data_IF_288157061533
#
_entry.id   IF_288157061533
#
_cell.length_a   1.000
_cell.length_b   1.000
_cell.length_c   1.000
_cell.angle_alpha   90.00
_cell.angle_beta   90.00
_cell.angle_gamma   90.00
#
_symmetry.space_group_name_H-M   'P 1'
#
loop_
_entity.id
_entity.type
_entity.pdbx_description
1 polymer ?
#
# COMPACT_ATOMS: atom_id res chain seq x y z
N UNK A 1 12.79 24.09 9.00
CA UNK A 1 11.97 23.20 7.91
C UNK A 1 12.95 23.33 6.72
N UNK A 2 13.60 22.52 5.98
CA UNK A 2 14.19 22.69 4.68
C UNK A 2 13.49 22.62 3.69
N UNK A 3 13.43 23.95 2.94
CA UNK A 3 12.19 24.17 1.52
C UNK A 3 13.02 23.12 0.73
N UNK A 4 12.78 22.05 0.43
CA UNK A 4 13.18 21.01 -0.51
C UNK A 4 12.57 21.71 -1.74
N UNK A 5 13.50 21.85 -2.81
CA UNK A 5 13.32 22.11 -4.36
C UNK A 5 12.57 20.84 -4.86
N UNK A 6 11.70 21.34 -5.82
CA UNK A 6 10.76 20.73 -6.31
C UNK A 6 11.35 19.09 -7.17
N UNK A 7 12.82 19.21 -7.43
CA UNK A 7 13.46 18.11 -7.88
C UNK A 7 14.17 17.32 -6.82
N UNK A 8 14.78 17.77 -5.58
CA UNK A 8 14.93 17.12 -4.52
C UNK A 8 13.78 16.70 -4.07
N UNK A 9 12.64 17.11 -4.22
CA UNK A 9 11.60 16.29 -3.84
C UNK A 9 11.22 14.90 -4.38
N UNK A 10 11.55 15.29 -6.25
CA UNK A 10 10.98 14.39 -7.17
C UNK A 10 12.14 13.06 -7.22
N UNK A 11 13.71 13.49 -6.51
CA UNK A 11 14.78 12.41 -6.84
C UNK A 11 14.40 11.84 -5.41
N UNK A 12 13.97 12.11 -4.16
CA UNK A 12 14.25 11.45 -2.49
C UNK A 12 13.03 10.78 -2.96
N UNK A 13 11.64 11.12 -3.62
CA UNK A 13 10.97 10.29 -3.88
C UNK A 13 11.01 9.19 -4.99
N UNK A 14 11.68 9.07 -6.06
CA UNK A 14 11.68 8.28 -6.73
C UNK A 14 12.78 7.42 -6.07
N UNK A 15 13.88 7.73 -5.44
CA UNK A 15 14.66 6.78 -4.81
C UNK A 15 14.64 5.79 -3.60
N UNK A 16 12.61 6.63 -2.71
CA UNK A 16 12.38 5.96 -1.98
C UNK A 16 11.43 4.86 -2.74
N UNK A 17 10.72 4.99 -3.74
CA UNK A 17 10.05 4.42 -4.22
C UNK A 17 10.76 2.94 -4.72
N UNK A 18 11.78 3.45 -5.21
CA UNK A 18 12.92 2.56 -5.92
C UNK A 18 13.32 1.32 -4.78
N UNK A 19 14.00 2.32 -3.70
CA UNK A 19 13.95 1.07 -2.33
C UNK A 19 13.42 0.40 -1.53
N UNK A 20 11.92 0.53 -1.79
CA UNK A 20 11.21 0.30 -0.63
C UNK A 20 9.47 -0.91 -1.62
N UNK A 21 9.58 -0.71 -2.49
CA UNK A 21 8.26 -1.34 -3.95
C UNK A 21 8.70 -2.69 -3.86
N UNK A 22 10.45 -3.09 -4.29
CA UNK A 22 10.79 -4.13 -4.10
C UNK A 22 10.52 -5.26 -3.28
N UNK A 23 10.88 -4.40 -2.00
CA UNK A 23 10.78 -4.97 -0.67
C UNK A 23 9.38 -4.98 -0.48
N UNK A 24 8.09 -4.30 -0.26
CA UNK A 24 6.85 -4.47 -0.42
C UNK A 24 6.85 -6.07 -1.38
N UNK A 25 6.68 -5.63 -2.52
CA UNK A 25 6.50 -7.21 -3.39
C UNK A 25 6.86 -8.55 -2.72
N UNK A 26 8.41 -7.96 -2.17
CA UNK A 26 9.06 -9.47 -1.71
C UNK A 26 8.29 -10.38 -0.32
N UNK A 27 8.45 -9.33 0.55
CA UNK A 27 7.27 -9.33 2.23
C UNK A 27 5.84 -10.03 1.60
N UNK A 28 4.81 -8.97 0.88
CA UNK A 28 3.95 -9.36 0.63
C UNK A 28 3.70 -11.04 0.02
N UNK A 29 4.23 -10.99 -1.18
CA UNK A 29 4.63 -12.84 -1.98
C UNK A 29 5.22 -13.66 -0.81
N UNK A 30 6.17 -13.30 -0.29
CA UNK A 30 6.61 -14.17 0.57
C UNK A 30 5.73 -14.60 1.72
N UNK A 31 5.03 -14.00 2.39
CA UNK A 31 3.50 -14.22 3.33
C UNK A 31 2.33 -14.82 2.47
N UNK A 32 2.43 -14.35 1.39
CA UNK A 32 1.34 -15.68 0.32
C UNK A 32 2.00 -17.24 0.23
N UNK A 33 3.41 -16.88 0.00
CA UNK A 33 4.17 -18.05 -0.23
C UNK A 33 3.97 -19.15 1.02
N UNK A 34 4.64 -19.22 2.11
CA UNK A 34 4.64 -19.33 3.29
C UNK A 34 3.32 -19.65 3.72
N UNK A 35 2.61 -18.85 3.59
CA UNK A 35 1.48 -19.64 3.94
C UNK A 35 0.70 -20.64 3.09
N UNK A 36 0.78 -20.64 2.12
CA UNK A 36 0.38 -21.34 0.81
C UNK A 36 0.72 -23.01 1.07
N UNK A 37 2.22 -22.75 0.88
CA UNK A 37 3.22 -24.14 1.56
C UNK A 37 2.85 -24.86 2.62
N UNK A 38 2.49 -23.65 3.87
CA UNK A 38 2.22 -24.78 5.02
C UNK A 38 1.32 -24.97 5.41
N UNK A 39 -0.24 -24.44 5.21
CA UNK A 39 -1.39 -24.51 4.60
C UNK A 39 -1.98 -25.75 3.58
N UNK A 40 -1.15 -26.04 2.80
CA UNK A 40 -1.16 -26.84 2.23
C UNK A 40 -0.45 -28.36 1.93
N UNK A 41 0.67 -28.23 2.41
CA UNK A 41 1.58 -29.10 2.53
C UNK A 41 2.00 -29.74 3.95
N UNK A 42 2.55 -28.75 4.77
CA UNK A 42 3.21 -28.81 5.70
C UNK A 42 1.73 -29.65 6.95
N UNK A 43 0.99 -28.36 7.37
CA UNK A 43 -0.13 -28.87 8.57
C UNK A 43 -0.88 -30.05 8.05
N UNK A 44 -1.15 -30.19 6.38
CA UNK A 44 -1.81 -31.41 6.33
C UNK A 44 -0.69 -33.23 6.69
N UNK A 45 0.70 -32.78 5.86
CA UNK A 45 1.31 -34.14 6.27
C UNK A 45 1.97 -34.55 7.77
N UNK A 46 1.41 -33.42 8.71
CA UNK A 46 1.84 -33.97 10.07
C UNK A 46 0.27 -33.52 10.51
N UNK A 47 -0.01 -34.05 10.44
CA UNK A 47 -1.99 -34.08 11.18
C UNK A 47 -1.74 -35.70 12.06
N UNK A 48 -2.07 -35.91 13.01
CA UNK A 48 -2.04 -37.04 13.91
C UNK A 48 -0.71 -37.62 14.37
N UNK A 49 1.06 -36.81 13.70
CA UNK A 49 1.43 -37.08 14.32
C UNK A 49 1.95 -36.17 15.96
N UNK A 50 2.09 -36.89 16.52
CA UNK A 50 2.63 -35.82 18.44
C UNK A 50 3.96 -36.17 18.53
N UNK A 51 4.56 -35.09 19.07
CA UNK A 51 5.75 -34.74 19.74
C UNK A 51 5.19 -34.46 21.24
N UNK A 52 5.27 -35.61 21.83
CA UNK A 52 4.75 -36.21 23.54
C UNK A 52 3.66 -35.75 23.55
N UNK A 53 3.04 -34.31 24.22
CA UNK A 53 1.20 -34.40 24.54
C UNK A 53 0.93 -33.23 22.88
N UNK A 54 1.63 -32.78 22.39
CA UNK A 54 1.46 -31.71 21.27
C UNK A 54 1.07 -32.43 19.98
N UNK A 55 0.52 -32.17 19.11
CA UNK A 55 0.02 -32.69 17.60
C UNK A 55 1.24 -31.64 16.84
N UNK A 56 1.92 -31.98 16.15
CA UNK A 56 3.04 -31.74 15.39
C UNK A 56 2.07 -30.57 14.39
N UNK A 57 0.96 -30.89 13.64
CA UNK A 57 0.09 -29.79 12.96
C UNK A 57 -0.33 -28.69 13.62
N UNK A 58 -0.04 -28.35 15.20
CA UNK A 58 0.22 -27.48 15.46
C UNK A 58 0.65 -26.68 15.87
N UNK A 59 1.65 -27.18 16.01
CA UNK A 59 3.57 -26.39 16.28
C UNK A 59 3.86 -25.58 15.01
N UNK A 60 3.39 -26.81 13.98
CA UNK A 60 3.21 -25.92 12.15
C UNK A 60 2.53 -24.89 12.11
N UNK A 61 1.19 -24.70 12.79
CA UNK A 61 0.39 -23.72 12.51
C UNK A 61 0.86 -22.74 13.31
N UNK A 62 1.79 -22.63 14.68
CA UNK A 62 1.69 -21.59 14.67
C UNK A 62 3.47 -21.22 14.68
N UNK A 63 4.39 -21.58 13.58
CA UNK A 63 4.99 -21.17 13.87
C UNK A 63 5.05 -20.49 12.20
N UNK A 64 4.08 -21.04 11.20
CA UNK A 64 3.59 -20.61 9.85
C UNK A 64 3.20 -19.29 10.24
N UNK A 65 1.86 -19.35 11.23
CA UNK A 65 1.43 -17.89 11.54
C UNK A 65 2.25 -16.81 11.96
N UNK A 66 3.14 -17.17 12.55
CA UNK A 66 4.28 -16.32 13.36
C UNK A 66 5.20 -15.58 12.18
N UNK A 67 5.31 -16.64 11.64
CA UNK A 67 6.18 -16.19 10.27
C UNK A 67 5.89 -15.08 9.38
N UNK A 68 3.82 -15.54 8.96
CA UNK A 68 3.53 -15.01 8.05
C UNK A 68 2.57 -13.06 8.92
N UNK A 69 2.47 -12.81 10.04
CA UNK A 69 2.54 -12.08 10.60
C UNK A 69 3.10 -11.10 10.65
N UNK A 70 4.83 -11.57 10.91
CA UNK A 70 6.18 -10.65 10.61
C UNK A 70 6.26 -10.33 9.39
N UNK A 71 6.28 -11.12 7.91
CA UNK A 71 6.28 -10.91 6.38
C UNK A 71 4.96 -9.87 5.99
N UNK A 72 3.72 -9.79 6.69
CA UNK A 72 2.48 -9.27 6.54
C UNK A 72 3.23 -7.66 6.96
N UNK A 73 3.58 -7.48 8.57
CA UNK A 73 3.64 -6.32 9.29
C UNK A 73 5.15 -5.62 8.42
N UNK A 74 5.84 -6.27 7.64
CA UNK A 74 6.75 -5.91 6.91
C UNK A 74 6.19 -5.13 5.68
N UNK A 75 5.53 -5.61 5.09
CA UNK A 75 4.69 -5.53 3.81
C UNK A 75 3.85 -4.13 3.96
N UNK A 76 3.24 -3.98 5.60
CA UNK A 76 2.68 -2.46 6.16
C UNK A 76 3.73 -1.36 6.00
N UNK A 77 5.12 -1.83 6.33
CA UNK A 77 5.99 -0.73 6.89
C UNK A 77 6.39 -0.04 5.25
N UNK A 78 6.37 -1.05 4.43
CA UNK A 78 7.12 -0.75 2.88
C UNK A 78 5.94 -0.32 2.18
N UNK A 79 4.74 -0.76 1.99
CA UNK A 79 3.79 0.19 1.61
C UNK A 79 3.81 1.17 1.90
N UNK A 80 3.46 2.12 2.97
CA UNK A 80 3.37 3.21 3.45
C UNK A 80 4.82 4.04 3.02
N UNK A 81 5.67 3.47 2.95
CA UNK A 81 6.97 4.41 2.12
C UNK A 81 7.08 4.36 0.23
N UNK A 82 6.32 3.36 0.32
CA UNK A 82 6.26 3.47 -1.22
C UNK A 82 4.80 4.57 -1.73
N UNK A 83 3.82 4.50 -0.89
CA UNK A 83 2.92 5.42 -1.13
C UNK A 83 3.29 7.05 -1.03
N UNK A 84 3.93 7.32 -0.09
CA UNK A 84 4.92 8.63 0.32
C UNK A 84 5.41 8.95 -1.40
N UNK A 85 6.21 7.70 -1.71
CA UNK A 85 7.27 7.52 -2.84
C UNK A 85 6.43 8.49 -4.36
N UNK A 86 5.53 7.09 -4.35
CA UNK A 86 4.43 7.92 -5.27
C UNK A 86 3.74 9.28 -5.04
N UNK A 87 3.53 9.71 -4.50
CA UNK A 87 2.57 11.00 -3.60
C UNK A 87 3.81 12.07 -4.24
N UNK A 88 4.69 11.87 -3.58
CA UNK A 88 5.66 12.78 -3.84
C UNK A 88 6.32 13.30 -5.20
N UNK A 89 6.40 11.63 -5.91
CA UNK A 89 6.69 11.65 -7.10
C UNK A 89 5.90 13.09 -8.13
N UNK A 90 4.13 12.21 -7.81
CA UNK A 90 3.11 13.08 -8.69
C UNK A 90 2.91 14.64 -8.35
N UNK A 91 2.75 14.91 -7.26
CA UNK A 91 3.10 16.35 -6.21
C UNK A 91 4.49 17.28 -7.48
N UNK A 92 5.45 16.80 -7.47
CA UNK A 92 6.75 17.00 -7.86
C UNK A 92 6.90 17.38 -9.76
N UNK A 93 5.82 15.96 -10.43
CA UNK A 93 5.82 16.36 -11.52
C UNK A 93 4.66 17.59 -11.98
N UNK A 94 3.21 17.74 -11.11
CA UNK A 94 2.37 18.38 -11.42
C UNK A 94 3.04 20.26 -11.16
N UNK A 95 4.24 20.47 -9.79
CA UNK A 95 4.56 21.69 -9.61
C UNK A 95 6.42 21.75 -10.18
N UNK A 96 5.81 21.18 -11.61
CA UNK A 96 7.09 21.54 -12.71
C UNK A 96 7.20 22.85 -12.53
N UNK A 97 8.62 23.59 -12.23
CA UNK A 97 8.99 24.96 -12.88
C UNK A 97 8.55 25.78 -11.33
N UNK A 98 7.87 25.52 -10.24
CA UNK A 98 7.61 26.11 -9.33
C UNK A 98 9.05 25.70 -8.12
N UNK A 99 9.17 27.35 -7.71
CA UNK A 99 10.08 27.08 -6.21
C UNK A 99 9.53 26.48 -5.07
N UNK A 100 8.31 26.76 -5.10
CA UNK A 100 7.91 26.15 -3.82
C UNK A 100 6.95 25.23 -3.78
N UNK A 101 6.83 24.50 -2.78
CA UNK A 101 6.27 22.69 -2.62
C UNK A 101 4.89 23.71 -1.16
N UNK A 102 4.08 23.13 -0.99
CA UNK A 102 2.71 23.45 -0.22
C UNK A 102 3.02 21.88 0.47
N UNK A 103 3.18 22.38 1.89
CA UNK A 103 3.07 20.92 2.42
C UNK A 103 2.19 21.02 2.79
N UNK A 104 1.10 21.45 2.84
CA UNK A 104 -0.36 20.73 2.90
C UNK A 104 -0.66 19.84 1.93
N UNK A 105 -0.41 20.35 0.47
CA UNK A 105 -0.58 19.33 -0.56
C UNK A 105 -0.21 18.08 -0.32
N UNK A 106 1.09 18.27 -0.29
CA UNK A 106 1.87 17.28 -0.16
C UNK A 106 1.64 15.97 0.88
N UNK A 107 1.11 16.90 2.00
CA UNK A 107 0.35 15.79 2.79
C UNK A 107 -0.54 14.96 2.69
N UNK A 108 -1.75 15.96 2.06
CA UNK A 108 -2.90 15.30 1.64
C UNK A 108 -2.96 14.29 0.63
N UNK A 109 -1.73 14.39 -0.45
CA UNK A 109 -1.69 13.27 -1.16
C UNK A 109 -0.92 12.05 -0.50
N UNK A 110 0.41 11.97 0.12
CA UNK A 110 0.27 11.14 1.14
C UNK A 110 -0.35 10.37 1.30
N UNK A 111 -1.50 11.27 2.55
CA UNK A 111 -2.34 10.78 2.95
C UNK A 111 -3.52 9.78 2.68
N UNK A 112 -3.64 10.11 0.86
CA UNK A 112 -4.72 9.66 0.06
C UNK A 112 -4.19 8.28 -0.43
N UNK A 113 -2.72 8.65 -0.90
CA UNK A 113 -2.16 7.40 -1.54
C UNK A 113 -2.08 6.41 -0.49
N UNK A 114 -1.41 6.66 0.59
CA UNK A 114 -1.74 5.45 2.20
C UNK A 114 -2.79 4.92 2.38
N UNK A 115 -3.79 5.36 2.09
CA UNK A 115 -5.15 5.03 2.54
C UNK A 115 -5.47 4.31 1.46
N UNK A 116 -4.88 4.18 0.19
CA UNK A 116 -5.60 2.92 -1.36
C UNK A 116 -4.43 2.53 -0.72
N UNK A 117 -3.14 2.53 -0.83
CA UNK A 117 -2.07 1.39 -0.74
C UNK A 117 -2.16 0.19 0.24
N UNK A 118 -2.85 0.97 1.51
CA UNK A 118 -2.74 0.09 2.31
C UNK A 118 -3.82 -1.13 2.06
N UNK A 119 -4.93 -1.19 1.40
CA UNK A 119 -5.70 -2.30 0.96
C UNK A 119 -5.08 -3.40 0.26
N UNK A 120 -3.96 -3.29 -0.16
CA UNK A 120 -3.03 -4.32 -1.08
C UNK A 120 -2.55 -5.48 0.46
N UNK A 121 -1.55 -5.13 1.23
CA UNK A 121 -1.48 -5.78 2.53
C UNK A 121 -2.72 -6.38 3.46
N UNK A 122 -3.94 -5.76 3.35
CA UNK A 122 -5.21 -6.06 4.00
C UNK A 122 -5.65 -7.22 3.66
N UNK A 123 -5.83 -6.79 2.24
CA UNK A 123 -6.72 -7.85 1.48
C UNK A 123 -5.81 -8.99 1.53
N UNK A 124 -4.41 -9.70 1.39
CA UNK A 124 -3.73 -10.33 1.45
C UNK A 124 -3.49 -11.08 2.49
N UNK A 125 -3.77 -10.12 3.68
CA UNK A 125 -3.85 -10.58 5.25
C UNK A 125 -5.32 -11.03 5.53
N UNK A 126 -6.55 -10.71 5.19
CA UNK A 126 -7.68 -11.17 4.72
C UNK A 126 -7.70 -12.98 4.32
N UNK A 127 -6.76 -12.91 3.04
CA UNK A 127 -6.83 -14.58 2.77
C UNK A 127 -6.51 -15.39 3.68
N UNK A 128 -5.17 -14.52 3.83
CA UNK A 128 -4.11 -15.51 4.50
C UNK A 128 -5.29 -16.54 6.06
N UNK A 129 -5.50 -14.85 6.68
CA UNK A 129 -6.15 -15.35 8.13
C UNK A 129 -7.73 -15.71 7.99
N UNK A 130 -8.43 -15.76 6.65
CA UNK A 130 -9.85 -16.21 6.33
C UNK A 130 -10.14 -17.56 7.10
N UNK A 131 -9.06 -18.51 6.52
CA UNK A 131 -9.52 -19.66 7.01
C UNK A 131 -9.51 -20.35 8.39
N UNK A 132 -8.53 -19.46 8.82
CA UNK A 132 -8.19 -19.44 10.59
C UNK A 132 -9.23 -18.48 11.48
N UNK A 133 -9.94 -17.64 10.98
CA UNK A 133 -11.11 -16.24 11.43
C UNK A 133 -12.42 -17.41 11.68
N UNK A 134 -12.30 -18.33 10.20
CA UNK A 134 -13.74 -18.77 10.48
C UNK A 134 -13.81 -20.14 10.89
N UNK A 135 -12.58 -20.54 11.87
CA UNK A 135 -13.02 -21.36 12.68
C UNK A 135 -12.85 -21.12 14.36
N UNK A 136 -13.04 -19.71 14.78
CA UNK A 136 -12.97 -18.77 15.30
C UNK A 136 -14.64 -18.35 15.73
N UNK A 137 -15.01 -17.88 14.60
CA UNK A 137 -16.26 -16.92 14.58
C UNK A 137 -16.91 -16.66 13.28
N UNK A 138 -17.70 -17.13 12.87
CA UNK A 138 -17.98 -17.16 11.19
C UNK A 138 -18.61 -15.88 10.68
N UNK A 139 -18.87 -14.61 11.69
CA UNK A 139 -19.50 -13.52 11.73
C UNK A 139 -18.42 -12.60 11.32
N UNK A 140 -17.18 -12.99 11.58
CA UNK A 140 -15.90 -12.11 11.57
C UNK A 140 -15.21 -11.99 10.27
N UNK A 141 -15.78 -13.77 9.47
CA UNK A 141 -15.27 -13.93 8.19
C UNK A 141 -16.25 -12.78 7.00
N UNK A 142 -17.58 -12.43 7.50
CA UNK A 142 -18.51 -12.05 6.74
C UNK A 142 -18.14 -10.31 7.10
N UNK A 143 -17.97 -9.95 8.35
CA UNK A 143 -18.28 -8.30 8.68
C UNK A 143 -16.57 -7.61 8.26
N UNK A 144 -15.44 -8.78 7.88
CA UNK A 144 -14.58 -7.92 7.15
C UNK A 144 -14.44 -7.45 5.99
N UNK A 145 -15.04 -8.65 5.04
CA UNK A 145 -14.88 -8.10 3.45
C UNK A 145 -15.87 -6.62 3.30
N UNK A 146 -16.73 -6.98 4.45
CA UNK A 146 -17.80 -5.69 4.30
C UNK A 146 -16.53 -4.27 4.70
N UNK A 147 -15.75 -4.83 6.01
CA UNK A 147 -15.47 -3.00 6.36
C UNK A 147 -14.04 -2.89 5.30
N UNK A 148 -13.53 -3.97 4.37
CA UNK A 148 -12.55 -3.74 3.26
C UNK A 148 -12.91 -2.75 2.08
N UNK A 149 -14.46 -3.26 1.82
CA UNK A 149 -15.40 -2.81 0.78
C UNK A 149 -15.50 -1.56 0.98
N UNK A 150 -15.99 -1.11 2.06
CA UNK A 150 -16.57 0.47 2.55
C UNK A 150 -14.75 0.97 2.58
N UNK A 151 -13.81 0.88 3.23
CA UNK A 151 -12.64 1.73 2.96
C UNK A 151 -12.60 1.62 1.69
N UNK A 152 -12.26 0.49 0.59
CA UNK A 152 -11.92 1.05 -0.75
C UNK A 152 -12.70 1.73 -1.23
N UNK A 153 -13.94 2.08 -1.04
CA UNK A 153 -14.92 2.93 -2.35
C UNK A 153 -14.34 4.75 -1.05
N UNK A 154 -14.01 4.22 0.25
CA UNK A 154 -13.62 5.78 1.00
C UNK A 154 -12.46 6.48 0.11
N UNK A 155 -11.42 5.05 0.07
CA UNK A 155 -9.97 5.56 -0.71
C UNK A 155 -10.23 5.87 -2.07
N UNK A 156 -10.97 5.35 -3.06
CA UNK A 156 -11.34 5.72 -4.21
C UNK A 156 -11.36 7.54 -4.40
N UNK A 157 -12.94 6.93 -3.35
CA UNK A 157 -13.62 8.79 -3.44
C UNK A 157 -12.41 9.87 -3.10
N UNK A 158 -11.41 9.64 -2.17
CA UNK A 158 -10.58 10.11 -1.66
C UNK A 158 -9.62 10.14 -2.93
N UNK A 159 -9.54 9.80 -3.56
CA UNK A 159 -7.98 9.44 -4.66
C UNK A 159 -8.78 10.52 -5.93
N UNK A 160 -9.95 10.08 -6.11
CA UNK A 160 -10.52 10.65 -7.18
C UNK A 160 -10.53 12.40 -6.65
N UNK A 161 -11.25 12.77 -5.34
CA UNK A 161 -11.35 14.05 -5.37
C UNK A 161 -9.81 15.02 -5.13
N UNK A 162 -8.92 14.30 -4.53
CA UNK A 162 -7.42 14.76 -4.37
C UNK A 162 -6.80 14.57 -5.49
N UNK A 163 -6.48 13.80 -6.21
CA UNK A 163 -5.64 13.84 -7.39
C UNK A 163 -6.03 14.20 -8.62
N UNK A 164 -8.04 14.62 -8.37
CA UNK A 164 -8.90 14.57 -9.99
C UNK A 164 -8.55 16.41 -9.73
N UNK A 165 -8.71 16.83 -8.19
CA UNK A 165 -8.22 18.67 -8.46
C UNK A 165 -6.98 19.00 -8.77
N UNK A 166 -6.23 18.51 -8.32
CA UNK A 166 -4.82 18.34 -8.42
C UNK A 166 -4.15 18.25 -10.40
N UNK A 167 -5.01 17.17 -11.21
CA UNK A 167 -4.69 16.75 -12.20
C UNK A 167 -5.48 18.09 -13.07
N UNK A 168 -6.93 18.65 -12.89
CA UNK A 168 -7.37 19.78 -13.22
C UNK A 168 -6.78 21.11 -13.11
N UNK A 169 -5.67 20.89 -12.10
CA UNK A 169 -5.14 22.49 -11.95
C UNK A 169 -3.89 22.64 -12.97
N UNK A 170 -3.46 21.41 -12.96
CA UNK A 170 -2.22 20.99 -13.95
C UNK A 170 -2.72 20.93 -15.57
N UNK A 171 -3.77 20.88 -16.41
CA UNK A 171 -4.35 20.97 -16.78
C UNK A 171 -4.71 22.47 -17.45
N UNK A 172 -5.50 23.19 -16.69
CA UNK A 172 -5.63 24.85 -16.37
C UNK A 172 -3.99 25.86 -16.77
N UNK A 173 -3.21 25.16 -15.91
CA UNK A 173 -1.70 25.75 -16.14
C UNK A 173 -1.02 25.25 -17.10
N UNK A 174 -1.15 24.32 -18.23
CA UNK A 174 -1.29 24.02 -19.37
C UNK A 174 -1.74 24.62 -20.45
N UNK A 175 -2.93 25.09 -19.97
CA UNK A 175 -3.64 25.73 -21.19
C UNK A 175 -3.34 26.60 -21.31
N UNK A 176 -3.58 27.94 -20.51
CA UNK A 176 -3.17 28.71 -20.43
C UNK A 176 -1.19 29.43 -20.29
N UNK A 177 -0.49 28.33 -20.54
CA UNK A 177 1.23 28.38 -20.89
C UNK A 177 1.00 28.20 -22.68
N UNK A 178 -0.24 27.72 -23.03
CA UNK A 178 -0.15 27.29 -24.43
C UNK A 178 -1.02 28.78 -25.48
N UNK A 179 -1.57 29.53 -24.53
CA UNK A 179 -2.38 30.56 -25.15
C UNK A 179 -1.60 31.55 -24.47
N UNK A 180 -0.19 31.99 -23.42
CA UNK A 180 0.57 32.85 -24.02
C UNK A 180 1.28 32.67 -24.79
N UNK A 181 1.63 31.26 -25.20
CA UNK A 181 2.46 31.00 -26.31
C UNK A 181 2.28 31.48 -27.82
N UNK A 182 0.70 31.67 -27.98
CA UNK A 182 -0.09 31.55 -28.74
C UNK A 182 -0.41 33.01 -29.36
N UNK A 183 -0.40 33.73 -28.36
CA UNK A 183 -0.68 35.52 -28.42
C UNK A 183 0.44 36.02 -28.44
N UNK A 184 1.87 35.43 -28.18
CA UNK A 184 3.09 36.08 -27.86
C UNK A 184 3.98 36.48 -29.39
N UNK A 185 2.87 35.35 -30.28
CA UNK A 185 3.64 34.84 -31.83
C UNK A 185 2.95 36.22 -32.44
N UNK A 186 1.90 37.18 -32.21
CA UNK A 186 1.28 38.18 -33.20
C UNK A 186 2.29 39.40 -33.08
#
# INVERSE_FOLDING_TARGET
>A
MVEKSVEELYISSARNLRANFPKFVVFLGMAYIVWLIGTTFFIPLNKGQFLGAIEASRLDSIIILAAVVVLLFASFIEIGNVSDGVAGMIVAYILHGSTKIDDLRLRKMKRTFRTVFYIFPVTVAFLIFSNLLNDINPLTVTLWPIFVVIWTVIGAVMMTIVVGSEVEEAARAFTDKMKKKMNGKK
#
